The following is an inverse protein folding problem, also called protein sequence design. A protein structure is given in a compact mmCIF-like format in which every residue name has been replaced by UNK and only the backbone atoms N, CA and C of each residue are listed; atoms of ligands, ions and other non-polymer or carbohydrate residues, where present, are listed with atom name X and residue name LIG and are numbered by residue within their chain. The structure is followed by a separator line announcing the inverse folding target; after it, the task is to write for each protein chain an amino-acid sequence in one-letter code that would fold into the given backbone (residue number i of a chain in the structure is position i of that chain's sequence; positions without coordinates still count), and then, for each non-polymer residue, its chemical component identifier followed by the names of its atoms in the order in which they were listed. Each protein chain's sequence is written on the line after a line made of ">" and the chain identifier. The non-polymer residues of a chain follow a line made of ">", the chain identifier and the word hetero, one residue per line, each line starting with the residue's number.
data_IF_582505657263
#
_entry.id   IF_582505657263
#
_cell.length_a   1.000
_cell.length_b   1.000
_cell.length_c   1.000
_cell.angle_alpha   90.00
_cell.angle_beta   90.00
_cell.angle_gamma   90.00
#
_symmetry.space_group_name_H-M   'P 1'
#
loop_
_entity.id
_entity.type
_entity.pdbx_description
1 polymer ?
#
# COMPACT_ATOMS: atom_id res chain seq x y z
N UNK A 1 -10.97 -1.77 -15.74
CA UNK A 1 -10.29 -1.87 -14.82
C UNK A 1 -10.35 -4.12 -14.82
N UNK A 2 -9.17 -4.79 -15.15
CA UNK A 2 -10.04 -6.07 -15.83
C UNK A 2 -9.42 -7.07 -15.15
N UNK A 3 -10.60 -8.18 -15.13
CA UNK A 3 -11.00 -9.37 -14.44
C UNK A 3 -10.44 -9.82 -13.02
N UNK A 4 -9.37 -9.05 -12.29
CA UNK A 4 -8.51 -9.37 -11.18
C UNK A 4 -9.94 -9.85 -9.92
N UNK A 5 -10.39 -8.90 -10.02
CA UNK A 5 -12.06 -8.88 -9.04
C UNK A 5 -12.77 -9.96 -8.53
N UNK A 6 -12.94 -10.95 -9.53
CA UNK A 6 -13.39 -11.62 -9.58
C UNK A 6 -13.29 -13.64 -8.65
N UNK A 7 -11.80 -13.90 -8.06
CA UNK A 7 -11.47 -14.92 -8.27
C UNK A 7 -10.78 -15.11 -6.75
N UNK A 8 -10.59 -14.20 -6.02
CA UNK A 8 -10.01 -13.79 -4.34
C UNK A 8 -8.62 -14.44 -4.77
N UNK A 9 -8.09 -13.71 -6.01
CA UNK A 9 -6.73 -14.16 -6.23
C UNK A 9 -5.85 -12.51 -6.08
N UNK A 10 -6.64 -11.55 -5.57
CA UNK A 10 -6.32 -9.93 -5.06
C UNK A 10 -5.32 -9.90 -3.68
N UNK A 11 -5.16 -10.89 -2.61
CA UNK A 11 -4.71 -10.90 -2.01
C UNK A 11 -3.16 -11.66 -2.41
N UNK A 12 -3.20 -12.17 -3.03
CA UNK A 12 -1.69 -13.10 -3.67
C UNK A 12 -1.31 -12.25 -4.32
N UNK A 13 -2.23 -11.77 -5.72
CA UNK A 13 -1.30 -10.66 -6.28
C UNK A 13 -0.71 -9.10 -5.90
N UNK A 14 -1.22 -8.74 -4.52
CA UNK A 14 -0.89 -7.51 -4.06
C UNK A 14 0.62 -7.84 -3.43
N UNK A 15 0.28 -9.48 -2.66
CA UNK A 15 1.94 -9.98 -1.82
C UNK A 15 2.52 -10.09 -2.85
N UNK A 16 2.61 -10.48 -4.14
CA UNK A 16 3.53 -11.11 -4.90
C UNK A 16 3.79 -9.07 -5.83
N UNK A 17 2.99 -8.44 -5.88
CA UNK A 17 3.30 -6.89 -6.67
C UNK A 17 4.20 -6.23 -5.23
N UNK A 18 4.07 -6.36 -3.88
CA UNK A 18 4.59 -5.43 -3.05
C UNK A 18 6.14 -6.23 -2.74
N UNK A 19 6.10 -7.77 -2.64
CA UNK A 19 7.72 -8.10 -2.89
C UNK A 19 8.41 -7.95 -4.07
N UNK A 20 8.02 -7.86 -5.27
CA UNK A 20 8.93 -7.48 -6.31
C UNK A 20 9.13 -5.87 -6.57
N UNK A 21 8.02 -4.84 -6.27
CA UNK A 21 8.88 -4.05 -6.07
C UNK A 21 9.45 -3.25 -4.57
N UNK A 22 9.57 -4.24 -3.62
CA UNK A 22 10.44 -3.75 -2.47
C UNK A 22 11.97 -4.04 -2.69
N UNK A 23 11.96 -6.02 -3.89
CA UNK A 23 13.28 -6.15 -4.53
C UNK A 23 13.85 -5.30 -4.99
N UNK A 24 13.55 -4.13 -5.83
CA UNK A 24 13.79 -3.64 -6.73
C UNK A 24 14.04 -2.04 -6.10
N UNK A 25 13.60 -1.50 -4.91
CA UNK A 25 13.60 -0.37 -4.04
C UNK A 25 14.61 -1.36 -2.82
N UNK A 26 14.92 -2.41 -3.11
CA UNK A 26 16.46 -2.79 -2.06
C UNK A 26 17.53 -2.35 -2.77
N UNK A 27 17.35 -3.27 -3.67
CA UNK A 27 18.57 -3.20 -5.22
C UNK A 27 19.01 -1.48 -5.31
N UNK A 28 18.03 -0.46 -5.95
CA UNK A 28 18.12 0.62 -5.53
C UNK A 28 19.10 0.76 -4.58
N UNK A 29 18.78 0.57 -3.05
CA UNK A 29 19.46 1.34 -2.14
C UNK A 29 20.87 0.77 -2.39
N UNK A 30 20.63 -0.13 -2.48
CA UNK A 30 22.14 -1.16 -2.33
C UNK A 30 23.34 -0.11 -3.28
N UNK A 31 22.45 0.55 -4.23
CA UNK A 31 23.37 1.26 -5.27
C UNK A 31 23.51 2.68 -4.96
N UNK A 32 23.01 3.16 -3.58
CA UNK A 32 22.90 4.35 -3.14
C UNK A 32 21.62 5.22 -3.87
N UNK A 33 20.81 4.45 -4.23
CA UNK A 33 19.50 5.46 -4.51
C UNK A 33 18.28 5.11 -3.78
N UNK A 34 17.99 6.17 -3.30
CA UNK A 34 16.81 6.64 -2.34
C UNK A 34 15.28 6.41 -3.23
N UNK A 35 14.76 5.34 -4.03
CA UNK A 35 13.76 5.13 -4.91
C UNK A 35 12.64 4.91 -4.38
N UNK A 36 11.59 5.60 -4.30
CA UNK A 36 10.46 5.39 -3.86
C UNK A 36 9.38 4.76 -4.32
N UNK A 37 9.09 3.34 -3.69
CA UNK A 37 7.84 2.47 -4.78
C UNK A 37 6.37 2.78 -4.42
N UNK A 38 4.94 3.00 -5.43
CA UNK A 38 4.20 2.94 -5.08
C UNK A 38 3.31 1.81 -5.57
N UNK A 39 2.13 1.35 -4.42
CA UNK A 39 1.24 0.18 -5.02
C UNK A 39 0.29 0.11 -5.10
N UNK A 40 -0.92 0.20 -5.83
CA UNK A 40 -1.91 0.22 -6.01
C UNK A 40 -2.61 -1.10 -5.35
N UNK A 41 -3.48 -0.66 -3.99
CA UNK A 41 -4.43 -1.51 -3.11
C UNK A 41 -5.85 -1.60 -3.94
N UNK A 42 -6.10 -3.10 -3.57
CA UNK A 42 -7.80 -2.82 -4.11
C UNK A 42 -8.74 -2.87 -2.64
N UNK A 43 -9.61 -2.15 -2.09
CA UNK A 43 -10.57 -2.24 -1.23
C UNK A 43 -10.89 -3.42 -0.38
N UNK A 44 -11.19 -4.33 -1.09
CA UNK A 44 -11.64 -5.70 -0.07
C UNK A 44 -10.71 -5.64 0.61
N UNK A 45 -9.10 -5.33 0.58
CA UNK A 45 -7.53 -5.72 1.31
C UNK A 45 -7.34 -4.61 2.56
N UNK A 46 -8.13 -3.35 2.13
CA UNK A 46 -8.23 -2.46 3.26
C UNK A 46 -8.82 -3.15 4.45
N UNK A 47 -9.55 -4.20 4.63
CA UNK A 47 -10.46 -5.00 5.95
C UNK A 47 -9.25 -5.99 6.12
N UNK A 48 -8.26 -6.75 5.90
CA UNK A 48 -7.94 -7.73 6.07
C UNK A 48 -6.45 -7.37 7.15
N UNK A 49 -6.82 -7.58 8.31
CA UNK A 49 -5.99 -7.16 9.73
C UNK A 49 -4.68 -7.65 9.22
N UNK A 50 -4.47 -8.88 8.35
CA UNK A 50 -3.10 -9.24 7.62
C UNK A 50 -2.53 -8.77 6.88
N UNK A 51 -3.01 -7.73 6.54
CA UNK A 51 -2.14 -6.35 5.37
C UNK A 51 -1.40 -5.58 6.14
N UNK A 52 -1.33 -5.10 7.54
CA UNK A 52 -0.20 -4.64 7.98
C UNK A 52 1.28 -5.24 7.83
N UNK A 53 0.67 -6.55 9.08
CA UNK A 53 2.09 -7.84 9.10
C UNK A 53 2.55 -7.73 8.10
N UNK A 54 2.03 -8.67 7.41
CA UNK A 54 2.19 -8.69 5.31
C UNK A 54 3.28 -7.72 5.17
N UNK A 55 3.03 -6.41 4.74
CA UNK A 55 3.61 -5.30 4.41
C UNK A 55 5.16 -5.18 5.53
N UNK A 56 5.10 -5.26 6.97
CA UNK A 56 5.58 -4.88 7.77
C UNK A 56 6.67 -6.09 7.98
N UNK A 57 6.54 -7.44 7.60
CA UNK A 57 7.49 -8.49 7.64
C UNK A 57 8.04 -7.98 5.96
N UNK A 58 7.80 -7.98 4.94
CA UNK A 58 8.60 -7.62 3.51
C UNK A 58 9.62 -7.07 3.67
N UNK A 59 9.19 -5.58 4.27
CA UNK A 59 9.80 -4.12 4.33
C UNK A 59 11.46 -4.41 5.55
N UNK A 60 11.12 -5.14 6.50
CA UNK A 60 12.06 -5.98 7.54
C UNK A 60 13.20 -6.64 7.03
N UNK A 61 12.15 -7.69 6.08
CA UNK A 61 13.07 -8.70 5.43
C UNK A 61 14.35 -8.25 4.36
N UNK A 62 14.34 -6.76 4.09
CA UNK A 62 14.88 -5.99 3.08
C UNK A 62 15.73 -4.77 3.67
N UNK A 63 15.69 -4.97 4.96
CA UNK A 63 15.89 -3.69 5.62
C UNK A 63 15.84 -2.51 5.14
N UNK A 64 14.36 -1.88 4.52
CA UNK A 64 14.37 -1.34 3.84
C UNK A 64 13.10 -0.46 5.12
N UNK A 65 13.77 1.03 5.26
CA UNK A 65 12.58 2.17 5.94
C UNK A 65 10.86 1.88 4.98
N UNK A 66 9.66 2.02 5.90
CA UNK A 66 8.69 1.62 5.67
C UNK A 66 8.09 3.39 4.11
N UNK A 67 9.18 4.43 4.80
CA UNK A 67 8.49 5.68 3.81
C UNK A 67 9.13 5.47 2.59
N UNK A 68 10.02 4.35 2.24
CA UNK A 68 10.00 3.47 0.60
C UNK A 68 8.98 3.66 0.05
N UNK A 69 8.24 3.02 0.41
CA UNK A 69 6.25 1.98 0.47
C UNK A 69 5.60 3.19 0.39
N UNK A 70 4.96 3.71 -0.62
CA UNK A 70 3.04 4.18 -0.83
C UNK A 70 2.23 3.34 -1.29
N UNK A 71 1.32 3.37 -0.93
CA UNK A 71 -0.05 2.48 -1.30
C UNK A 71 -0.71 3.01 -1.72
N UNK A 72 -1.42 3.05 -3.02
CA UNK A 72 -2.31 4.03 -3.74
C UNK A 72 -3.77 3.30 -3.40
N UNK A 73 -4.56 4.46 -3.47
CA UNK A 73 -5.92 3.61 -3.19
C UNK A 73 -6.88 4.54 -3.93
N UNK A 74 -7.46 3.70 -4.65
CA UNK A 74 -8.73 4.89 -5.84
C UNK A 74 -9.80 5.23 -4.82
N UNK A 75 -10.00 6.46 -5.48
CA UNK A 75 -11.53 6.98 -5.02
C UNK A 75 -12.80 6.42 -4.90
N UNK A 76 -13.13 5.24 -5.49
CA UNK A 76 -14.45 4.61 -4.84
C UNK A 76 -14.63 3.95 -3.69
N UNK A 77 -13.66 3.82 -3.23
CA UNK A 77 -13.12 3.20 -1.68
C UNK A 77 -13.22 3.82 -1.12
N UNK A 78 -13.32 5.17 -0.99
CA UNK A 78 -13.30 6.67 0.29
C UNK A 78 -14.95 6.31 0.45
N UNK A 79 -15.33 6.43 -0.43
CA UNK A 79 -17.31 6.89 -0.09
C UNK A 79 -17.94 5.86 0.69
N UNK A 80 -17.48 4.62 0.69
CA UNK A 80 -18.03 3.14 1.35
C UNK A 80 -17.21 2.46 2.32
N UNK A 81 -15.93 2.70 2.83
CA UNK A 81 -14.92 1.85 3.34
C UNK A 81 -14.71 2.93 4.54
N UNK A 82 -14.51 3.60 4.33
CA UNK A 82 -13.36 5.02 5.16
C UNK A 82 -13.70 4.75 7.23
N UNK A 83 -15.16 4.60 7.14
CA UNK A 83 -15.18 3.98 8.44
C UNK A 83 -14.71 3.05 9.16
N UNK A 84 -14.06 1.55 8.67
CA UNK A 84 -13.53 0.22 9.10
C UNK A 84 -12.16 -0.09 8.36
N UNK A 85 -11.56 0.66 7.10
CA UNK A 85 -10.54 0.63 6.69
C UNK A 85 -9.31 1.50 7.20
N UNK A 86 -9.81 2.65 8.31
CA UNK A 86 -9.20 3.56 8.21
C UNK A 86 -8.07 3.07 9.24
N UNK A 87 -8.75 1.70 9.78
CA UNK A 87 -7.81 0.88 10.90
C UNK A 87 -6.56 0.48 10.76
N UNK A 88 -6.32 0.03 9.53
CA UNK A 88 -5.53 -1.01 8.67
C UNK A 88 -4.16 0.14 8.33
N UNK A 89 -5.22 0.99 7.36
CA UNK A 89 -4.24 2.42 7.24
C UNK A 89 -3.71 3.50 7.56
N UNK A 90 -4.09 3.19 8.65
CA UNK A 90 -3.40 4.14 10.17
C UNK A 90 -2.73 3.57 10.58
N UNK A 91 -2.31 2.03 10.67
CA UNK A 91 -1.27 1.60 11.18
C UNK A 91 -0.34 1.22 10.23
N UNK A 92 -0.43 1.39 9.28
CA UNK A 92 0.47 1.34 8.00
C UNK A 92 0.97 3.07 7.79
N UNK A 93 0.35 3.89 8.53
CA UNK A 93 0.71 5.24 8.43
C UNK A 93 1.51 5.27 9.39
N UNK A 94 1.15 4.68 10.38
CA UNK A 94 2.03 4.60 12.12
C UNK A 94 3.06 3.79 12.06
N UNK A 95 3.23 3.09 11.38
CA UNK A 95 4.46 2.33 10.09
C UNK A 95 5.72 3.11 9.68
N UNK A 96 4.87 4.21 9.15
CA UNK A 96 5.81 5.23 8.38
C UNK A 96 5.69 4.47 7.10
N UNK A 97 4.56 4.05 6.63
CA UNK A 97 4.53 3.49 4.94
C UNK A 97 3.39 5.18 5.13
N UNK A 98 3.86 5.70 3.22
CA UNK A 98 2.93 6.41 3.11
C UNK A 98 1.89 5.93 2.08
N UNK A 99 0.51 6.82 2.58
CA UNK A 99 -0.92 6.66 1.99
C UNK A 99 -1.17 7.48 0.98
N UNK A 100 -1.58 7.22 -0.48
CA UNK A 100 -2.08 8.28 -1.18
C UNK A 100 -3.25 7.88 -1.96
N UNK A 101 -3.99 8.53 -1.98
CA UNK A 101 -5.39 8.40 -3.12
C UNK A 101 -5.56 8.88 -4.56
N UNK A 102 -5.78 7.77 -5.08
CA UNK A 102 -5.42 8.19 -6.22
C UNK A 102 -7.02 9.21 -7.11
N UNK A 103 -6.76 10.29 -8.26
CA UNK A 103 -8.04 10.94 -8.33
C UNK A 103 -8.32 12.27 -7.68
N UNK A 104 -7.97 12.63 -7.18
CA UNK A 104 -8.24 13.99 -5.97
C UNK A 104 -8.44 14.83 -7.07
N UNK A 105 -8.53 15.34 -7.93
CA UNK A 105 -8.61 16.59 -8.42
C UNK A 105 -9.56 17.64 -7.65
N UNK A 106 -8.52 18.54 -6.93
CA UNK A 106 -9.10 19.57 -6.47
C UNK A 106 -10.19 19.51 -5.37
N UNK A 107 -9.31 19.64 -3.76
CA UNK A 107 -10.13 20.49 -2.75
C UNK A 107 -9.77 19.72 -1.34
N UNK A 108 -9.54 18.54 -1.11
CA UNK A 108 -9.23 18.18 0.09
C UNK A 108 -7.90 17.52 0.31
N UNK A 109 -6.82 18.02 0.02
CA UNK A 109 -5.48 17.62 1.14
C UNK A 109 -5.78 18.50 2.48
N UNK A 110 -6.54 17.46 3.15
CA UNK A 110 -6.23 18.00 4.51
C UNK A 110 -7.20 17.19 5.22
N UNK A 111 -6.86 15.64 5.91
CA UNK A 111 -7.06 14.91 6.86
C UNK A 111 -6.23 14.65 7.79
N UNK A 112 -5.96 15.64 9.11
CA UNK A 112 -5.34 15.50 10.07
C UNK A 112 -5.90 14.35 11.08
#
# INVERSE_FOLDING_TARGET
>A
MPRILRHGLMRPVTDLVVKKVLDDAARWMAMGLDVPVAVNLFAPLLRDLQLREAVSSVLRERDLPARILTIEITEDLVFDEVGRATGVLQQLRDDGVRIAIDDFGSGYSALS
#
